data_IF_858721649360
#
_entry.id   IF_858721649360
#
_cell.length_a   1.000
_cell.length_b   1.000
_cell.length_c   1.000
_cell.angle_alpha   90.00
_cell.angle_beta   90.00
_cell.angle_gamma   90.00
#
_symmetry.space_group_name_H-M   'P 1'
#
loop_
_entity.id
_entity.type
_entity.pdbx_description
1 polymer ?
#
# COMPACT_ATOMS: atom_id res chain seq x y z
N UNK A 1 -24.70 13.29 10.79
CA UNK A 1 -24.57 14.62 10.00
C UNK A 1 -25.28 14.15 8.79
N UNK A 2 -26.02 15.65 8.60
CA UNK A 2 -26.77 15.16 7.64
C UNK A 2 -25.83 15.02 6.05
N UNK A 3 -26.25 14.64 5.19
CA UNK A 3 -25.70 14.42 4.01
C UNK A 3 -25.10 15.49 3.05
N UNK A 4 -23.68 16.27 3.32
CA UNK A 4 -23.90 17.01 2.57
C UNK A 4 -23.34 16.54 0.88
N UNK A 5 -23.96 16.81 0.05
CA UNK A 5 -23.60 16.13 -1.38
C UNK A 5 -21.90 15.84 -1.67
N UNK A 6 -21.83 14.50 -2.07
CA UNK A 6 -20.26 14.40 -2.54
C UNK A 6 -20.14 15.05 -3.74
N UNK A 7 -19.10 16.21 -3.62
CA UNK A 7 -18.56 16.90 -5.20
C UNK A 7 -18.40 15.70 -6.08
N UNK A 8 -18.97 16.09 -7.41
CA UNK A 8 -19.15 15.55 -8.35
C UNK A 8 -17.78 15.24 -9.34
N UNK A 9 -16.81 14.46 -10.15
CA UNK A 9 -15.76 13.78 -10.07
C UNK A 9 -14.57 13.84 -9.16
N UNK A 10 -13.64 14.15 -9.36
CA UNK A 10 -12.65 13.56 -8.42
C UNK A 10 -11.60 14.97 -7.94
N UNK A 11 -11.80 15.83 -8.73
CA UNK A 11 -10.26 16.93 -8.30
C UNK A 11 -10.81 17.92 -7.35
N UNK A 12 -12.46 17.87 -6.65
CA UNK A 12 -12.99 18.32 -5.50
C UNK A 12 -12.67 17.58 -4.44
N UNK A 13 -12.08 16.10 -4.52
CA UNK A 13 -12.04 14.61 -3.41
C UNK A 13 -10.59 15.04 -2.94
N UNK A 14 -10.54 14.77 -1.39
CA UNK A 14 -9.68 15.04 -0.25
C UNK A 14 -8.09 14.10 -1.06
N UNK A 15 -8.10 13.72 -2.49
CA UNK A 15 -7.26 12.59 -2.43
C UNK A 15 -5.50 13.49 -2.59
N UNK A 16 -4.29 12.91 -2.04
CA UNK A 16 -3.24 13.68 -2.07
C UNK A 16 -2.65 14.08 -3.38
N UNK A 17 -3.16 13.38 -4.20
CA UNK A 17 -2.82 13.81 -6.14
C UNK A 17 -3.41 14.95 -5.59
N UNK A 18 -4.61 15.84 -5.27
CA UNK A 18 -4.93 16.68 -5.06
C UNK A 18 -3.82 17.82 -4.61
N UNK A 19 -3.66 17.62 -3.33
CA UNK A 19 -3.02 18.75 -2.50
C UNK A 19 -1.66 19.15 -3.08
N UNK A 20 -0.63 19.07 -4.22
CA UNK A 20 0.18 19.55 -4.44
C UNK A 20 0.91 19.33 -5.55
N UNK A 21 1.95 20.21 -5.73
CA UNK A 21 3.17 18.93 -6.97
C UNK A 21 3.44 17.81 -6.29
N UNK A 22 3.74 16.47 -6.67
CA UNK A 22 3.73 15.27 -6.81
C UNK A 22 5.66 15.23 -7.35
N UNK A 23 5.97 14.43 -6.14
CA UNK A 23 7.40 13.62 -6.52
C UNK A 23 7.61 13.22 -7.70
N UNK A 24 8.22 12.99 -9.13
CA UNK A 24 8.37 12.72 -10.36
C UNK A 24 8.00 11.11 -10.28
N UNK A 25 9.23 10.49 -9.41
CA UNK A 25 9.36 9.21 -9.04
C UNK A 25 8.21 8.96 -8.73
N UNK A 26 7.65 9.23 -7.70
CA UNK A 26 6.19 8.61 -7.14
C UNK A 26 5.11 8.86 -8.52
N UNK A 27 5.04 9.29 -9.25
CA UNK A 27 3.84 10.13 -10.15
C UNK A 27 3.95 8.93 -11.14
N UNK A 28 5.89 8.84 -11.78
CA UNK A 28 5.71 7.61 -12.95
C UNK A 28 5.83 6.47 -12.34
N UNK A 29 5.79 6.14 -10.69
CA UNK A 29 5.66 4.24 -10.50
C UNK A 29 4.45 4.42 -10.64
N UNK A 30 3.08 5.60 -9.84
CA UNK A 30 2.22 5.59 -10.03
C UNK A 30 1.26 4.72 -10.78
N UNK A 31 1.59 5.79 -12.29
CA UNK A 31 1.35 5.50 -13.13
C UNK A 31 1.28 4.24 -14.21
N UNK A 32 2.61 3.63 -13.70
CA UNK A 32 2.80 2.43 -14.38
C UNK A 32 2.12 1.21 -13.67
N UNK A 33 1.90 2.06 -12.43
CA UNK A 33 0.77 0.11 -11.59
C UNK A 33 -0.47 0.67 -12.04
N UNK A 34 -1.18 1.86 -12.16
CA UNK A 34 -2.25 2.26 -12.77
C UNK A 34 -2.26 1.82 -14.20
N UNK A 35 -1.66 1.64 -15.12
CA UNK A 35 -1.49 1.33 -16.35
C UNK A 35 -2.13 -0.30 -16.34
N UNK A 36 -0.64 -1.45 -15.75
CA UNK A 36 -0.53 -2.55 -15.08
C UNK A 36 -2.34 -2.88 -15.16
N UNK A 37 -2.64 -1.98 -14.43
CA UNK A 37 -3.88 -2.78 -13.46
C UNK A 37 -4.66 -2.82 -14.92
N UNK A 38 -5.02 -1.45 -15.36
CA UNK A 38 -5.91 -0.70 -16.52
C UNK A 38 -5.85 -2.18 -17.82
N UNK A 39 -4.61 -2.45 -18.11
CA UNK A 39 -3.89 -3.56 -18.75
C UNK A 39 -5.02 -5.12 -18.62
N UNK A 40 -4.86 -5.00 -17.67
CA UNK A 40 -5.48 -6.50 -16.94
C UNK A 40 -7.00 -6.39 -16.18
N UNK A 41 -7.36 -5.00 -16.07
CA UNK A 41 -8.80 -4.88 -16.18
C UNK A 41 -9.40 -4.36 -16.97
N UNK A 42 -9.26 -4.39 -18.48
CA UNK A 42 -9.57 -3.69 -19.74
C UNK A 42 -10.97 -3.92 -19.91
N UNK A 43 -11.23 -5.19 -19.48
CA UNK A 43 -13.15 -5.77 -20.15
C UNK A 43 -13.70 -5.70 -18.54
N UNK A 44 -13.31 -5.02 -17.72
CA UNK A 44 -13.99 -4.90 -16.58
C UNK A 44 -14.62 -3.29 -16.08
N UNK A 45 -15.56 -2.89 -15.47
CA UNK A 45 -16.07 -2.25 -15.39
C UNK A 45 -15.06 -0.97 -14.66
N UNK A 46 -14.47 -1.43 -13.77
CA UNK A 46 -13.40 -1.48 -12.76
C UNK A 46 -12.26 0.05 -13.81
N UNK A 47 -12.21 -0.38 -15.10
CA UNK A 47 -11.56 0.18 -15.79
C UNK A 47 -11.65 1.75 -15.64
N UNK A 48 -12.94 2.45 -15.87
CA UNK A 48 -13.23 3.48 -15.77
C UNK A 48 -12.40 4.62 -14.64
N UNK A 49 -12.54 3.79 -13.21
CA UNK A 49 -11.90 4.30 -12.18
C UNK A 49 -10.65 4.40 -12.17
N UNK A 50 -9.87 3.70 -12.53
CA UNK A 50 -8.35 3.40 -13.03
C UNK A 50 -8.05 4.71 -14.21
N UNK A 51 -8.87 4.67 -15.11
CA UNK A 51 -8.67 5.77 -16.09
C UNK A 51 -9.25 7.48 -15.19
N UNK A 52 -9.92 7.04 -14.46
CA UNK A 52 -10.09 8.24 -13.92
C UNK A 52 -9.09 8.77 -13.28
N UNK A 53 -8.53 8.22 -12.66
CA UNK A 53 -7.06 7.87 -11.43
C UNK A 53 -5.73 8.81 -12.39
N UNK A 54 -5.65 8.22 -13.41
CA UNK A 54 -4.44 8.52 -14.66
C UNK A 54 -4.72 9.85 -15.20
N UNK A 55 -6.37 10.54 -15.28
CA UNK A 55 -6.65 11.06 -15.67
C UNK A 55 -5.76 12.51 -14.66
N UNK A 56 -6.43 12.50 -13.62
CA UNK A 56 -6.39 13.32 -12.28
C UNK A 56 -5.08 13.29 -11.87
N UNK A 57 -3.99 12.00 -12.28
CA UNK A 57 -2.06 12.07 -11.98
C UNK A 57 -1.78 12.34 -13.37
N UNK A 58 -2.20 12.28 -14.39
CA UNK A 58 -1.78 13.60 -15.71
C UNK A 58 -1.92 15.12 -15.50
N UNK A 59 -2.91 15.27 -15.23
CA UNK A 59 -3.33 17.04 -14.60
C UNK A 59 -2.37 17.35 -13.69
N UNK A 60 -2.14 16.14 -12.62
CA UNK A 60 -1.31 17.11 -11.84
C UNK A 60 0.28 17.27 -11.98
N UNK A 61 0.78 16.00 -13.09
CA UNK A 61 1.95 16.16 -13.50
C UNK A 61 2.49 17.60 -14.47
N UNK A 62 0.91 17.77 -15.17
CA UNK A 62 1.50 19.03 -16.10
C UNK A 62 -0.02 19.69 -16.35
N UNK A 63 -0.30 20.55 -15.60
CA UNK A 63 -1.60 21.38 -15.57
C UNK A 63 -1.47 22.44 -16.22
N UNK A 64 -0.10 22.69 -17.34
CA UNK A 64 -0.32 23.73 -18.35
C UNK A 64 -0.45 23.04 -19.64
N UNK A 65 -0.52 21.49 -19.66
CA UNK A 65 -0.51 21.03 -20.79
C UNK A 65 -1.66 19.99 -20.67
N UNK A 66 -3.00 20.01 -20.40
CA UNK A 66 -3.95 19.10 -19.54
C UNK A 66 -4.16 17.86 -20.94
N UNK A 67 -4.28 18.30 -22.03
CA UNK A 67 -4.17 16.98 -23.43
C UNK A 67 -4.45 15.59 -22.57
N UNK A 68 -3.48 15.01 -22.19
CA UNK A 68 -3.28 13.59 -21.50
C UNK A 68 -4.42 13.69 -20.66
N UNK A 69 -4.94 14.16 -19.83
CA UNK A 69 -5.80 14.43 -19.03
C UNK A 69 -7.26 14.36 -19.62
N UNK A 70 -7.49 14.95 -20.77
CA UNK A 70 -8.70 15.41 -21.48
C UNK A 70 -8.87 13.91 -22.14
N UNK A 71 -7.99 13.56 -22.87
CA UNK A 71 -7.95 12.40 -23.95
C UNK A 71 -8.04 11.44 -22.40
N UNK A 72 -7.85 10.77 -21.57
CA UNK A 72 -8.42 9.79 -20.92
C UNK A 72 -9.70 9.89 -20.36
N UNK A 73 -10.35 11.22 -19.90
CA UNK A 73 -11.83 11.26 -19.52
C UNK A 73 -12.80 11.32 -20.75
N UNK A 74 -12.41 11.98 -21.73
CA UNK A 74 -13.01 11.63 -23.13
C UNK A 74 -12.89 10.30 -23.73
N UNK A 75 -11.86 9.18 -23.58
CA UNK A 75 -12.03 8.09 -23.47
C UNK A 75 -12.92 7.49 -22.45
N UNK A 76 -13.36 7.62 -21.74
CA UNK A 76 -14.81 7.22 -20.67
C UNK A 76 -15.91 7.47 -21.48
N UNK A 77 -15.86 8.63 -21.42
CA UNK A 77 -17.19 8.96 -22.16
C UNK A 77 -17.46 8.66 -23.34
N UNK A 78 -16.64 8.31 -24.69
CA UNK A 78 -16.85 7.44 -25.31
C UNK A 78 -17.02 5.80 -25.38
N UNK A 79 -16.78 5.49 -24.64
CA UNK A 79 -17.64 4.25 -24.21
C UNK A 79 -19.29 3.66 -22.69
N UNK A 80 -18.47 5.35 -22.01
CA UNK A 80 -20.05 5.82 -21.32
C UNK A 80 -20.52 6.87 -21.17
N UNK A 81 -20.93 7.69 -21.88
CA UNK A 81 -21.36 8.86 -22.74
C UNK A 81 -22.28 9.67 -21.36
N UNK A 82 -22.57 8.80 -20.14
CA UNK A 82 -23.28 9.54 -19.07
C UNK A 82 -22.62 9.27 -18.03
N UNK A 83 -21.25 8.95 -17.84
CA UNK A 83 -20.48 8.95 -16.77
C UNK A 83 -20.43 10.19 -16.16
N UNK A 84 -20.86 10.46 -14.76
CA UNK A 84 -21.00 11.73 -13.94
C UNK A 84 -19.64 12.18 -13.85
N UNK A 85 -18.18 11.37 -13.15
CA UNK A 85 -17.64 11.98 -12.92
C UNK A 85 -16.57 12.05 -13.72
N UNK A 86 -16.81 11.73 -15.23
CA UNK A 86 -15.87 12.43 -16.47
C UNK A 86 -16.35 13.27 -16.89
N UNK A 87 -17.39 13.64 -16.42
CA UNK A 87 -18.25 14.83 -17.29
C UNK A 87 -17.51 16.26 -16.26
N UNK A 88 -17.63 15.93 -15.00
CA UNK A 88 -17.34 16.68 -14.23
C UNK A 88 -15.66 16.83 -14.32
N UNK A 89 -14.77 15.91 -14.71
CA UNK A 89 -13.48 15.61 -14.66
C UNK A 89 -12.90 16.68 -15.91
N UNK A 90 -13.39 16.53 -16.61
CA UNK A 90 -13.74 17.24 -18.28
C UNK A 90 -13.95 18.48 -18.43
N UNK A 91 -15.01 18.75 -17.38
CA UNK A 91 -15.42 20.03 -17.27
C UNK A 91 -14.11 21.12 -16.41
N UNK A 92 -13.83 20.61 -15.54
CA UNK A 92 -12.84 21.12 -14.54
C UNK A 92 -11.52 21.07 -15.75
N UNK A 93 -10.64 20.06 -16.09
CA UNK A 93 -9.77 20.38 -16.75
C UNK A 93 -9.66 21.20 -18.06
N UNK A 94 -10.47 21.83 -18.71
CA UNK A 94 -11.29 22.48 -19.67
C UNK A 94 -11.59 24.01 -19.15
N UNK A 95 -11.38 24.19 -17.71
CA UNK A 95 -11.78 25.62 -17.14
C UNK A 95 -13.19 25.79 -16.65
N UNK A 96 -13.98 24.84 -17.50
CA UNK A 96 -15.52 25.36 -17.76
C UNK A 96 -15.90 25.25 -16.49
N UNK A 97 -17.52 25.77 -16.64
CA UNK A 97 -18.36 25.15 -15.70
C UNK A 97 -18.90 23.60 -15.04
N UNK A 98 -18.51 23.20 -14.46
CA UNK A 98 -19.24 21.66 -14.20
C UNK A 98 -20.85 21.90 -14.52
N UNK A 99 -21.19 20.97 -15.18
CA UNK A 99 -22.64 21.01 -15.23
C UNK A 99 -23.78 20.95 -14.37
N UNK A 100 -24.56 21.39 -14.06
CA UNK A 100 -25.66 21.47 -12.86
C UNK A 100 -25.81 20.15 -12.74
N UNK A 101 -25.18 19.46 -12.08
CA UNK A 101 -25.95 17.88 -10.92
C UNK A 101 -27.31 17.99 -10.52
N UNK A 102 -28.02 18.51 -11.52
CA UNK A 102 -29.49 18.16 -10.71
C UNK A 102 -29.72 17.46 -9.55
N UNK A 103 -30.27 17.43 -8.65
CA UNK A 103 -30.62 16.55 -7.09
C UNK A 103 -31.05 14.88 -8.27
N UNK A 104 -30.18 14.05 -7.40
CA UNK A 104 -30.63 12.59 -8.07
C UNK A 104 -32.12 12.32 -8.44
N UNK A 105 -32.38 12.04 -9.45
CA UNK A 105 -33.74 11.52 -9.71
C UNK A 105 -33.45 10.07 -9.74
N UNK A 106 -33.23 9.86 -8.35
CA UNK A 106 -33.25 8.66 -8.11
C UNK A 106 -34.67 7.37 -7.74
N UNK A 107 -35.39 8.13 -8.93
CA UNK A 107 -36.47 7.44 -9.04
C UNK A 107 -36.64 6.14 -10.34
N UNK A 108 -35.82 6.49 -11.21
CA UNK A 108 -35.31 5.70 -12.45
C UNK A 108 -34.21 4.28 -11.87
N UNK A 109 -34.06 3.05 -12.78
CA UNK A 109 -33.08 2.42 -11.97
C UNK A 109 -31.63 2.65 -12.78
N UNK A 110 -32.11 3.29 -14.00
CA UNK A 110 -30.90 3.68 -14.57
C UNK A 110 -30.19 5.14 -14.00
N UNK A 111 -31.19 6.12 -13.27
CA UNK A 111 -29.94 7.04 -12.40
C UNK A 111 -29.81 6.64 -11.12
N UNK A 112 -30.28 5.26 -10.78
CA UNK A 112 -29.33 5.26 -9.40
C UNK A 112 -28.53 4.65 -9.55
N UNK A 113 -28.07 3.50 -10.88
CA UNK A 113 -27.03 2.67 -11.68
C UNK A 113 -26.10 3.98 -11.46
N UNK A 114 -26.34 4.99 -12.40
CA UNK A 114 -25.41 6.13 -12.77
C UNK A 114 -24.46 6.58 -11.53
N UNK A 115 -25.47 6.98 -10.67
CA UNK A 115 -25.40 7.82 -9.08
C UNK A 115 -24.46 6.86 -8.00
N UNK A 116 -24.47 4.87 -8.66
CA UNK A 116 -23.76 3.91 -7.37
C UNK A 116 -22.71 4.19 -8.15
N UNK A 117 -22.32 3.72 -9.75
CA UNK A 117 -20.90 3.96 -10.45
C UNK A 117 -19.91 5.49 -10.10
N UNK A 118 -20.98 6.15 -9.70
CA UNK A 118 -20.57 7.49 -9.08
C UNK A 118 -19.31 7.39 -7.69
N UNK A 119 -19.96 7.17 -7.13
CA UNK A 119 -19.63 6.30 -5.32
C UNK A 119 -18.46 5.52 -5.73
N UNK A 120 -18.39 4.15 -6.65
CA UNK A 120 -17.62 3.57 -6.46
C UNK A 120 -16.63 3.82 -7.16
N UNK A 121 -16.51 4.40 -8.57
CA UNK A 121 -15.33 5.32 -8.56
C UNK A 121 -14.93 6.19 -7.96
N UNK A 122 -15.57 7.01 -7.29
CA UNK A 122 -14.94 7.98 -6.54
C UNK A 122 -13.88 7.10 -4.89
N UNK A 123 -15.00 5.80 -4.75
CA UNK A 123 -14.28 4.99 -3.66
C UNK A 123 -13.12 4.34 -4.06
N UNK A 124 -12.78 3.90 -5.49
CA UNK A 124 -11.41 3.28 -6.22
C UNK A 124 -10.50 4.48 -5.98
N UNK A 125 -10.93 5.62 -6.52
CA UNK A 125 -10.04 6.93 -5.73
C UNK A 125 -9.11 6.91 -4.66
N UNK A 126 -9.95 6.85 -3.64
CA UNK A 126 -9.51 6.80 -1.99
C UNK A 126 -8.62 5.56 -1.92
N UNK A 127 -9.21 4.43 -2.81
CA UNK A 127 -8.51 3.02 -2.17
C UNK A 127 -6.60 3.03 -2.98
N UNK A 128 -6.74 3.95 -4.19
CA UNK A 128 -5.47 3.31 -4.66
C UNK A 128 -5.07 4.75 -5.34
N UNK A 129 -4.93 5.84 -4.84
CA UNK A 129 -4.45 7.01 -5.11
C UNK A 129 -2.74 6.99 -4.73
N UNK A 130 -2.17 8.07 -4.80
CA UNK A 130 -1.07 8.17 -4.83
C UNK A 130 0.12 7.48 -4.20
N UNK A 131 -0.15 6.77 -3.21
CA UNK A 131 0.75 5.81 -2.37
C UNK A 131 0.35 4.41 -2.06
N UNK A 132 0.78 3.40 -1.76
CA UNK A 132 0.16 2.23 -1.58
C UNK A 132 -0.07 2.03 -0.41
N UNK A 133 0.74 2.48 0.79
CA UNK A 133 0.30 2.32 1.89
C UNK A 133 -0.01 3.68 2.68
N UNK A 134 0.15 3.53 3.82
CA UNK A 134 -0.30 4.59 4.72
C UNK A 134 -0.40 4.43 6.22
N UNK A 135 -0.29 5.11 6.66
CA UNK A 135 -0.89 4.65 8.82
C UNK A 135 -2.02 5.07 9.16
N UNK A 136 -2.88 6.00 8.53
CA UNK A 136 -4.44 6.14 9.04
C UNK A 136 -5.32 5.32 7.90
N UNK A 137 -6.61 5.31 8.77
CA UNK A 137 -7.96 4.32 7.96
C UNK A 137 -8.30 5.58 7.40
N UNK A 138 -8.46 7.08 7.42
CA UNK A 138 -9.31 7.94 6.40
C UNK A 138 -9.62 8.07 5.26
N UNK A 139 -8.65 7.62 4.90
CA UNK A 139 -8.77 7.39 3.03
C UNK A 139 -9.66 5.93 2.57
N UNK A 140 -9.14 4.96 3.64
CA UNK A 140 -9.66 3.03 3.34
C UNK A 140 -11.33 3.56 4.08
N UNK A 141 -11.55 3.95 5.29
CA UNK A 141 -13.32 4.47 5.29
C UNK A 141 -13.86 5.33 4.41
N UNK A 142 -13.27 6.31 3.79
CA UNK A 142 -14.22 6.94 3.07
C UNK A 142 -14.33 6.19 1.87
N UNK A 143 -13.13 5.46 1.23
CA UNK A 143 -13.40 4.46 0.13
C UNK A 143 -14.80 3.08 0.31
N UNK A 144 -14.70 2.78 1.27
CA UNK A 144 -15.61 2.03 2.16
C UNK A 144 -17.03 2.24 2.35
N UNK A 145 -17.04 3.51 2.54
CA UNK A 145 -18.75 4.47 2.57
C UNK A 145 -18.94 4.82 1.67
N UNK A 146 -18.11 4.58 0.76
CA UNK A 146 -18.37 5.09 -0.92
C UNK A 146 -19.14 3.94 -1.45
N UNK A 147 -18.49 3.14 -1.66
CA UNK A 147 -18.40 1.51 -2.31
C UNK A 147 -20.06 0.99 -1.54
N UNK A 148 -19.98 1.01 -0.31
CA UNK A 148 -21.58 0.40 0.20
C UNK A 148 -22.73 1.28 -0.05
N UNK A 149 -22.03 2.53 0.31
CA UNK A 149 -23.45 3.21 -0.52
C UNK A 149 -23.34 3.14 -2.31
N UNK A 150 -22.80 2.52 -3.07
CA UNK A 150 -23.23 2.37 -4.30
C UNK A 150 -23.74 0.79 -4.65
N UNK A 151 -23.14 0.29 -3.29
CA UNK A 151 -23.99 -1.37 -3.16
C UNK A 151 -25.16 -1.12 -2.33
N UNK A 152 -25.92 -0.28 -1.81
CA UNK A 152 -27.31 0.01 -1.37
C UNK A 152 -27.88 0.18 -2.43
N UNK A 153 -27.22 1.32 -2.95
CA UNK A 153 -28.11 2.28 -3.97
C UNK A 153 -28.44 1.51 -5.61
N UNK A 154 -27.67 0.01 -6.27
CA UNK A 154 -27.82 -0.43 -7.15
C UNK A 154 -26.93 -1.25 -7.16
N UNK A 155 -27.10 -2.13 -6.10
CA UNK A 155 -26.08 -3.44 -5.87
C UNK A 155 -26.60 -4.92 -6.37
N UNK A 156 -28.21 -4.50 -6.58
CA UNK A 156 -28.90 -5.56 -7.53
C UNK A 156 -29.28 -5.12 -8.79
N UNK A 157 -28.95 -3.87 -9.27
CA UNK A 157 -29.51 -3.34 -10.72
C UNK A 157 -27.87 -3.73 -11.31
N UNK A 158 -26.84 -4.00 -11.13
CA UNK A 158 -25.34 -3.95 -11.86
C UNK A 158 -25.32 -5.08 -11.98
N UNK A 159 -24.94 -5.25 -12.88
CA UNK A 159 -24.40 -6.59 -13.41
C UNK A 159 -23.25 -7.30 -12.35
N UNK A 160 -23.23 -8.64 -12.71
CA UNK A 160 -22.46 -9.98 -11.67
C UNK A 160 -20.56 -9.42 -11.49
N UNK A 161 -19.76 -8.76 -12.83
CA UNK A 161 -18.71 -7.93 -13.08
C UNK A 161 -19.02 -6.75 -11.94
N UNK A 162 -19.49 -6.45 -12.38
CA UNK A 162 -19.52 -4.91 -11.91
C UNK A 162 -19.29 -4.63 -10.04
N UNK A 163 -20.70 -5.88 -9.53
CA UNK A 163 -20.66 -6.30 -8.38
C UNK A 163 -19.50 -6.99 -7.60
N UNK A 164 -19.16 -7.70 -8.33
CA UNK A 164 -17.83 -8.53 -8.26
C UNK A 164 -16.83 -7.80 -7.52
N UNK A 165 -16.28 -6.41 -8.76
CA UNK A 165 -15.53 -5.09 -8.70
C UNK A 165 -15.40 -4.20 -7.43
N UNK A 166 -16.92 -4.13 -7.10
CA UNK A 166 -17.58 -3.52 -5.92
C UNK A 166 -17.17 -4.41 -4.40
N UNK A 167 -17.25 -5.38 -4.57
CA UNK A 167 -17.33 -6.45 -3.55
C UNK A 167 -15.88 -6.57 -3.21
N UNK A 168 -15.33 -6.53 -4.09
CA UNK A 168 -13.25 -6.39 -4.27
C UNK A 168 -13.31 -5.74 -3.13
N UNK A 169 -13.41 -4.17 -3.69
CA UNK A 169 -12.94 -3.47 -3.10
C UNK A 169 -13.36 -2.86 -1.81
N UNK A 170 -15.34 -3.35 -1.12
CA UNK A 170 -14.89 -3.66 0.01
C UNK A 170 -14.36 -4.04 0.85
N UNK A 171 -14.23 -5.52 0.29
CA UNK A 171 -13.45 -6.30 1.23
C UNK A 171 -11.99 -5.53 1.23
N UNK A 172 -11.29 -5.26 0.33
CA UNK A 172 -9.94 -4.55 0.24
C UNK A 172 -9.81 -3.86 1.37
N UNK A 173 -10.86 -2.95 1.28
CA UNK A 173 -11.02 -1.97 2.27
C UNK A 173 -11.23 -2.02 3.95
N UNK A 174 -11.87 -3.23 3.96
CA UNK A 174 -11.92 -3.50 5.33
C UNK A 174 -10.94 -4.19 5.58
N UNK A 175 -9.81 -4.89 4.81
CA UNK A 175 -8.95 -5.44 5.45
C UNK A 175 -7.81 -4.59 5.50
N UNK A 176 -7.88 -3.52 4.96
CA UNK A 176 -6.64 -2.59 4.79
C UNK A 176 -6.76 -1.24 6.45
N UNK A 177 -8.12 -1.27 6.68
CA UNK A 177 -8.25 -0.58 7.67
C UNK A 177 -8.34 -1.74 9.01
N UNK A 178 -8.27 -3.12 8.85
CA UNK A 178 -8.07 -4.09 10.17
C UNK A 178 -6.49 -4.16 10.16
N UNK A 179 -6.04 -4.18 8.92
CA UNK A 179 -4.24 -3.84 9.13
C UNK A 179 -3.83 -3.02 9.77
N UNK A 180 -4.27 -1.74 9.84
CA UNK A 180 -3.92 -0.56 9.99
C UNK A 180 -4.10 -0.73 11.59
N UNK A 181 -5.69 -1.27 12.26
CA UNK A 181 -6.00 -1.32 13.94
C UNK A 181 -5.11 -2.16 14.56
N UNK A 182 -4.34 -3.27 13.97
CA UNK A 182 -3.75 -4.73 14.51
C UNK A 182 -2.29 -3.61 14.73
N UNK A 183 -2.00 -2.78 13.97
CA UNK A 183 -0.44 -1.97 14.16
C UNK A 183 -0.82 -1.34 15.36
N UNK A 184 -2.33 -0.87 15.68
CA UNK A 184 -2.37 0.56 16.72
C UNK A 184 -2.92 -0.34 18.45
N UNK A 185 -3.13 -1.63 18.22
CA UNK A 185 -3.11 -2.23 19.43
C UNK A 185 -4.97 -2.58 19.78
N UNK A 186 -6.12 -1.83 18.59
CA UNK A 186 -7.10 -1.87 18.98
C UNK A 186 -7.92 -3.57 18.31
N UNK A 187 -8.01 -4.27 18.90
CA UNK A 187 -8.49 -5.85 18.81
C UNK A 187 -9.91 -6.00 19.05
N UNK A 188 -10.77 -4.67 19.11
CA UNK A 188 -12.04 -4.67 19.85
C UNK A 188 -13.23 -5.35 18.54
N UNK A 189 -14.53 -5.05 18.95
CA UNK A 189 -15.39 -5.09 18.10
C UNK A 189 -15.25 -5.18 16.45
N UNK A 190 -14.68 -3.53 16.90
CA UNK A 190 -14.93 -3.22 15.29
C UNK A 190 -13.83 -4.13 14.29
N UNK A 191 -12.71 -4.66 15.25
CA UNK A 191 -11.84 -5.30 14.57
C UNK A 191 -12.50 -6.73 13.72
N UNK A 192 -13.25 -7.05 14.33
CA UNK A 192 -13.82 -8.47 14.19
C UNK A 192 -14.89 -8.10 13.22
N UNK A 193 -15.85 -6.65 13.21
CA UNK A 193 -16.76 -6.54 12.13
C UNK A 193 -16.05 -6.42 10.42
N UNK A 194 -14.86 -5.39 10.60
CA UNK A 194 -14.54 -5.38 9.76
C UNK A 194 -13.43 -6.92 9.04
N UNK A 195 -12.72 -8.00 9.86
CA UNK A 195 -12.64 -9.26 9.59
C UNK A 195 -13.57 -10.32 9.02
N UNK A 196 -15.02 -10.17 9.07
CA UNK A 196 -16.09 -10.32 8.73
C UNK A 196 -16.51 -10.29 7.51
N UNK A 197 -16.05 -8.59 7.33
CA UNK A 197 -17.03 -8.01 6.08
C UNK A 197 -15.92 -8.28 5.32
N UNK A 198 -14.37 -8.71 5.20
CA UNK A 198 -13.84 -8.78 4.29
C UNK A 198 -13.49 -9.64 3.92
N UNK A 199 -13.73 -11.00 4.78
CA UNK A 199 -13.92 -12.51 4.16
C UNK A 199 -15.48 -12.94 3.81
N UNK A 200 -16.15 -12.16 3.97
CA UNK A 200 -17.75 -12.30 3.45
C UNK A 200 -17.43 -11.91 2.12
N UNK A 201 -16.80 -10.70 1.88
CA UNK A 201 -16.93 -10.46 0.62
C UNK A 201 -15.94 -11.08 -0.31
N UNK A 202 -14.88 -11.22 -0.25
CA UNK A 202 -13.92 -12.49 -1.02
C UNK A 202 -14.13 -13.54 -0.67
N UNK A 203 -15.24 -14.39 0.14
CA UNK A 203 -15.73 -15.69 -0.06
C UNK A 203 -16.94 -15.32 -1.32
N UNK A 204 -17.92 -14.41 -1.19
CA UNK A 204 -18.85 -14.11 -2.38
C UNK A 204 -17.88 -13.96 -3.39
N UNK A 205 -16.82 -13.60 -4.13
CA UNK A 205 -16.19 -14.05 -5.17
C UNK A 205 -15.29 -15.04 -5.44
N UNK A 206 -15.05 -15.69 -4.70
CA UNK A 206 -14.71 -17.37 -4.95
C UNK A 206 -15.32 -18.47 -5.15
N UNK A 207 -16.64 -17.78 -4.34
CA UNK A 207 -17.85 -18.72 -4.50
C UNK A 207 -18.74 -18.79 -5.81
N UNK A 208 -18.51 -17.31 -6.11
CA UNK A 208 -19.27 -16.85 -7.58
C UNK A 208 -18.98 -17.70 -8.29
N UNK A 209 -20.08 -18.56 -9.35
CA UNK A 209 -20.06 -19.04 -10.44
C UNK A 209 -20.06 -18.12 -11.55
N UNK A 210 -20.12 -16.37 -11.96
CA UNK A 210 -19.68 -15.79 -12.85
C UNK A 210 -18.23 -15.25 -12.41
N UNK A 211 -17.80 -15.29 -11.51
CA UNK A 211 -16.14 -14.78 -11.36
C UNK A 211 -15.31 -15.27 -12.29
N UNK A 212 -14.61 -14.38 -13.34
CA UNK A 212 -13.58 -15.81 -13.91
C UNK A 212 -12.47 -15.56 -12.51
N UNK A 213 -11.35 -16.31 -13.65
CA UNK A 213 -10.24 -17.01 -12.44
C UNK A 213 -9.00 -15.66 -12.66
N UNK A 214 -9.21 -14.91 -12.85
CA UNK A 214 -8.38 -13.60 -12.44
C UNK A 214 -8.90 -12.94 -11.34
N UNK A 215 -9.86 -12.49 -10.98
CA UNK A 215 -10.51 -11.98 -10.08
C UNK A 215 -10.79 -12.90 -8.84
N UNK A 216 -11.16 -14.07 -9.03
CA UNK A 216 -10.73 -15.37 -8.16
C UNK A 216 -9.62 -15.56 -7.38
N UNK A 217 -8.51 -15.58 -8.06
CA UNK A 217 -7.16 -15.31 -7.80
C UNK A 217 -6.77 -14.33 -6.74
N UNK A 218 -7.15 -13.28 -7.25
CA UNK A 218 -6.88 -12.13 -6.48
C UNK A 218 -7.76 -12.13 -5.09
N UNK A 219 -8.95 -12.27 -5.26
CA UNK A 219 -10.13 -12.92 -3.87
C UNK A 219 -9.31 -13.97 -2.96
N UNK A 220 -8.93 -14.48 -3.58
CA UNK A 220 -8.28 -15.90 -3.02
C UNK A 220 -6.70 -15.30 -2.15
N UNK A 221 -6.19 -14.90 -2.66
CA UNK A 221 -4.90 -13.99 -2.25
C UNK A 221 -5.36 -13.23 -1.01
N UNK A 222 -6.28 -11.93 -0.91
CA UNK A 222 -6.43 -11.40 -0.26
C UNK A 222 -6.99 -11.79 0.57
N UNK A 223 -8.23 -13.00 0.74
CA UNK A 223 -8.45 -14.03 1.58
C UNK A 223 -7.66 -14.77 2.88
N UNK A 224 -6.77 -14.85 1.80
CA UNK A 224 -5.73 -15.72 2.75
C UNK A 224 -4.99 -14.45 3.54
N UNK A 225 -4.66 -13.28 3.08
CA UNK A 225 -4.17 -12.27 3.82
C UNK A 225 -4.93 -11.75 4.82
N UNK A 226 -6.59 -11.83 5.11
CA UNK A 226 -7.23 -11.57 5.78
C UNK A 226 -7.22 -12.15 6.77
N UNK A 227 -7.45 -13.45 6.47
CA UNK A 227 -7.41 -15.04 7.28
C UNK A 227 -5.95 -14.76 8.48
N UNK A 228 -5.11 -14.81 7.83
CA UNK A 228 -3.82 -14.60 8.95
C UNK A 228 -3.89 -13.71 9.26
N UNK A 229 -4.15 -12.35 9.48
CA UNK A 229 -4.17 -11.13 9.81
C UNK A 229 -5.42 -11.31 11.16
N UNK A 230 -6.40 -11.82 11.05
CA UNK A 230 -7.13 -12.28 12.23
C UNK A 230 -6.79 -12.98 12.82
N UNK A 231 -6.04 -14.52 12.37
CA UNK A 231 -5.50 -14.92 13.58
C UNK A 231 -4.61 -14.74 14.24
N UNK A 232 -3.79 -13.46 13.70
CA UNK A 232 -2.28 -13.05 14.34
C UNK A 232 -3.07 -12.01 15.47
N UNK A 233 -4.39 -11.70 15.42
CA UNK A 233 -4.86 -10.73 16.95
C UNK A 233 -5.68 -11.79 16.97
N UNK A 234 -5.77 -12.58 17.27
CA UNK A 234 -6.43 -13.70 18.32
C UNK A 234 -8.03 -13.91 17.55
N UNK A 235 -8.36 -12.90 16.43
CA UNK A 235 -10.19 -13.03 16.21
C UNK A 235 -10.45 -14.40 15.31
N UNK A 236 -11.38 -14.97 15.27
CA UNK A 236 -12.35 -15.87 15.04
C UNK A 236 -13.07 -15.50 13.67
N UNK A 237 -12.55 -15.55 12.61
CA UNK A 237 -13.54 -15.82 11.86
C UNK A 237 -14.65 -16.50 11.83
N UNK A 238 -15.21 -16.66 10.52
CA UNK A 238 -16.30 -17.78 10.08
C UNK A 238 -15.61 -18.84 9.39
N UNK A 239 -14.56 -18.84 8.67
CA UNK A 239 -14.38 -19.16 8.18
C UNK A 239 -13.46 -20.59 8.35
N UNK A 240 -13.65 -21.85 7.95
CA UNK A 240 -12.90 -23.30 8.63
C UNK A 240 -12.12 -22.74 7.32
N UNK A 241 -11.76 -22.12 7.04
CA UNK A 241 -9.86 -22.70 5.81
C UNK A 241 -9.07 -22.08 5.98
N UNK A 242 -8.23 -22.96 6.29
CA UNK A 242 -6.93 -22.57 6.28
C UNK A 242 -6.28 -21.19 5.41
N UNK A 243 -5.56 -19.91 6.10
CA UNK A 243 -5.00 -19.41 4.77
C UNK A 243 -3.81 -19.95 4.00
N UNK A 244 -3.00 -21.09 3.78
CA UNK A 244 -2.14 -21.55 3.20
C UNK A 244 -2.67 -22.10 1.97
N UNK A 245 -4.08 -23.07 2.40
CA UNK A 245 -5.10 -23.43 0.74
C UNK A 245 -5.55 -22.47 0.79
N UNK A 246 -5.93 -21.22 0.68
CA UNK A 246 -6.43 -20.20 0.21
C UNK A 246 -5.33 -19.80 -0.62
N UNK A 247 -3.76 -19.39 -0.44
CA UNK A 247 -2.65 -18.73 -1.47
C UNK A 247 -2.73 -20.29 -2.22
N UNK A 248 -2.64 -21.68 -2.37
CA UNK A 248 -2.54 -22.51 -2.78
C UNK A 248 -3.98 -22.47 -4.34
N UNK A 249 -5.35 -22.39 -3.96
CA UNK A 249 -5.81 -22.06 -4.54
C UNK A 249 -5.73 -20.42 -5.60
N UNK A 250 -5.10 -19.26 -4.76
CA UNK A 250 -4.91 -18.12 -5.58
C UNK A 250 -3.86 -18.53 -6.63
N UNK A 251 -2.65 -19.17 -6.44
CA UNK A 251 -1.42 -19.70 -7.72
C UNK A 251 -2.13 -21.06 -8.42
N UNK A 252 -3.23 -21.63 -8.04
CA UNK A 252 -3.30 -22.28 -9.27
C UNK A 252 -4.46 -21.51 -10.76
N UNK A 253 -5.12 -20.58 -10.00
CA UNK A 253 -5.87 -19.56 -10.52
C UNK A 253 -5.30 -18.47 -11.13
N UNK A 254 -4.36 -18.58 -10.98
CA UNK A 254 -3.25 -16.75 -11.26
C UNK A 254 -2.88 -17.44 -13.24
N UNK A 255 -3.68 -15.99 -13.59
CA UNK A 255 -3.55 -15.45 -15.23
C UNK A 255 -2.38 -15.66 -16.00
N UNK A 256 -2.01 -15.13 -15.42
CA UNK A 256 -0.30 -14.36 -15.78
C UNK A 256 1.00 -14.95 -14.51
N UNK A 257 2.05 -14.60 -14.91
CA UNK A 257 3.14 -14.90 -14.34
C UNK A 257 3.39 -13.44 -13.56
N UNK A 258 2.94 -12.07 -13.57
CA UNK A 258 3.32 -11.41 -12.66
C UNK A 258 1.83 -11.79 -11.25
N UNK A 259 0.84 -12.26 -11.64
CA UNK A 259 0.19 -12.53 -10.30
C UNK A 259 0.67 -13.56 -9.77
N UNK A 260 1.43 -14.78 -10.41
CA UNK A 260 2.05 -15.54 -10.00
C UNK A 260 3.12 -15.40 -9.24
N UNK A 261 4.06 -14.10 -9.56
CA UNK A 261 4.85 -13.70 -8.69
C UNK A 261 4.05 -13.16 -7.31
N UNK A 262 3.26 -12.28 -7.32
CA UNK A 262 2.62 -11.59 -6.33
C UNK A 262 2.26 -12.80 -5.02
N UNK A 263 1.72 -13.59 -5.55
CA UNK A 263 1.33 -14.37 -4.58
C UNK A 263 2.52 -15.53 -3.65
N UNK A 264 3.33 -16.02 -4.90
CA UNK A 264 4.45 -16.46 -3.91
C UNK A 264 5.42 -15.64 -2.93
N UNK A 265 5.34 -14.50 -3.52
CA UNK A 265 6.00 -13.67 -2.46
C UNK A 265 4.90 -13.33 -1.13
N UNK A 266 3.64 -13.31 -1.54
CA UNK A 266 2.90 -13.72 -0.14
C UNK A 266 2.82 -14.94 0.52
N UNK A 267 3.29 -16.16 0.29
CA UNK A 267 3.74 -17.60 0.47
C UNK A 267 4.75 -17.54 1.17
N UNK A 268 5.77 -17.05 0.64
CA UNK A 268 7.03 -16.36 1.46
C UNK A 268 7.07 -15.99 2.71
N UNK A 269 6.00 -14.95 2.82
CA UNK A 269 6.02 -13.83 4.27
C UNK A 269 5.11 -15.33 4.95
N UNK A 270 4.74 -16.04 4.82
CA UNK A 270 3.60 -16.57 6.10
C UNK A 270 4.42 -17.85 6.19
N UNK A 271 5.62 -18.88 4.82
CA UNK A 271 6.55 -19.81 5.64
C UNK A 271 7.55 -19.31 6.34
N UNK A 272 7.85 -17.73 6.15
CA UNK A 272 9.07 -16.90 6.83
C UNK A 272 8.99 -17.65 8.41
N UNK A 273 7.34 -17.14 8.70
CA UNK A 273 7.19 -16.91 10.19
C UNK A 273 6.61 -18.55 10.76
N UNK A 274 6.36 -19.44 9.60
CA UNK A 274 6.52 -21.37 10.81
C UNK A 274 7.50 -21.60 11.17
N UNK A 275 8.59 -21.36 10.78
CA UNK A 275 9.41 -22.41 10.90
C UNK A 275 10.69 -21.29 11.43
N UNK A 276 12.01 -21.32 12.65
CA UNK A 276 12.99 -19.98 12.22
C UNK A 276 13.91 -20.66 11.45
N UNK A 277 14.48 -21.95 11.23
CA UNK A 277 15.73 -21.98 10.23
C UNK A 277 15.31 -22.37 8.81
N UNK A 278 14.54 -23.56 8.96
CA UNK A 278 13.65 -23.65 7.44
C UNK A 278 13.11 -23.14 7.01
N UNK A 279 12.29 -21.91 8.08
CA UNK A 279 11.44 -20.62 6.91
C UNK A 279 11.72 -19.83 6.25
N UNK A 280 13.49 -19.46 6.66
CA UNK A 280 14.07 -19.02 6.20
C UNK A 280 14.44 -19.07 4.70
N UNK A 281 15.04 -20.25 4.84
CA UNK A 281 15.52 -21.15 3.29
C UNK A 281 14.76 -21.57 2.54
N UNK A 282 13.11 -21.41 2.49
CA UNK A 282 12.10 -21.51 1.82
C UNK A 282 11.58 -20.44 1.64
N UNK A 283 11.10 -19.64 2.11
CA UNK A 283 10.90 -18.45 2.32
C UNK A 283 11.86 -17.61 0.82
N UNK A 284 13.00 -18.02 1.27
CA UNK A 284 14.11 -17.35 0.03
C UNK A 284 13.78 -18.28 -1.18
N UNK A 285 13.91 -19.16 -1.16
CA UNK A 285 13.40 -19.97 -2.66
C UNK A 285 11.92 -19.81 -3.23
N UNK A 286 11.42 -19.30 -2.56
CA UNK A 286 9.53 -18.75 -2.73
C UNK A 286 9.92 -17.59 -3.93
N UNK A 287 10.90 -16.72 -2.95
CA UNK A 287 10.81 -14.98 -3.14
C UNK A 287 11.82 -14.99 -4.57
N UNK A 288 12.81 -15.74 -4.62
CA UNK A 288 14.08 -15.81 -5.91
C UNK A 288 12.62 -16.45 -6.88
N UNK A 289 12.25 -17.53 -6.71
CA UNK A 289 11.03 -17.89 -7.85
C UNK A 289 10.09 -17.03 -8.16
N UNK A 290 9.62 -16.12 -7.29
CA UNK A 290 8.90 -15.10 -7.66
C UNK A 290 9.41 -13.76 -7.99
N UNK A 291 10.65 -13.45 -8.36
CA UNK A 291 11.40 -12.63 -9.25
C UNK A 291 11.45 -13.00 -10.31
N UNK A 292 11.67 -14.50 -10.51
CA UNK A 292 12.38 -14.92 -11.86
C UNK A 292 11.13 -15.72 -12.58
N UNK A 293 9.89 -15.25 -12.14
CA UNK A 293 8.19 -14.82 -12.87
C UNK A 293 8.28 -13.42 -13.13
N UNK A 294 8.78 -12.02 -12.09
CA UNK A 294 8.47 -11.15 -12.27
C UNK A 294 9.54 -10.47 -11.79
N UNK A 295 10.79 -10.26 -12.64
CA UNK A 295 12.06 -8.98 -12.23
C UNK A 295 11.88 -7.53 -12.10
N UNK A 296 10.74 -7.51 -12.91
CA UNK A 296 10.22 -5.94 -12.88
C UNK A 296 10.26 -5.08 -11.19
N UNK A 297 10.43 -3.93 -11.30
CA UNK A 297 10.13 -2.97 -10.32
C UNK A 297 8.83 -2.96 -9.70
N UNK A 298 7.40 -3.51 -10.46
CA UNK A 298 6.25 -3.81 -10.08
C UNK A 298 6.36 -4.76 -8.78
N UNK A 299 7.38 -5.66 -8.83
CA UNK A 299 7.21 -6.84 -7.99
C UNK A 299 7.95 -6.57 -6.38
N UNK A 300 7.70 -5.26 -6.66
CA UNK A 300 8.82 -4.41 -5.35
C UNK A 300 8.75 -5.14 -3.84
N UNK A 301 7.67 -5.37 -3.54
CA UNK A 301 6.72 -6.92 -2.33
C UNK A 301 7.93 -7.90 -2.29
N UNK A 302 8.50 -8.55 -3.28
CA UNK A 302 9.32 -9.41 -3.18
C UNK A 302 10.81 -9.14 -3.02
N UNK A 303 11.28 -8.07 -3.70
CA UNK A 303 12.22 -7.82 -3.09
C UNK A 303 12.44 -7.02 -1.77
N UNK A 304 12.02 -6.54 -1.13
CA UNK A 304 11.24 -6.01 -0.15
C UNK A 304 11.57 -6.84 1.15
N UNK A 305 10.65 -7.78 0.45
CA UNK A 305 10.34 -8.92 1.41
C UNK A 305 11.84 -9.78 2.10
N UNK A 306 12.41 -10.11 0.70
CA UNK A 306 13.94 -10.55 1.17
C UNK A 306 14.50 -10.11 1.30
N UNK A 307 14.81 -8.98 1.32
CA UNK A 307 15.75 -7.95 2.20
C UNK A 307 15.49 -7.94 3.26
N UNK A 308 14.26 -7.75 4.18
CA UNK A 308 13.84 -7.84 5.22
C UNK A 308 14.04 -9.29 5.96
N UNK A 309 13.86 -9.85 5.53
CA UNK A 309 14.51 -11.57 5.91
C UNK A 309 15.56 -11.91 5.76
N UNK A 310 16.82 -11.15 4.93
CA UNK A 310 17.97 -10.90 5.12
C UNK A 310 18.57 -10.36 6.20
N UNK A 311 18.13 -8.72 6.16
CA UNK A 311 18.31 -8.11 7.38
C UNK A 311 18.05 -9.08 8.83
N UNK A 312 17.00 -9.16 9.07
CA UNK A 312 16.70 -10.80 10.11
C UNK A 312 17.50 -11.90 10.39
N UNK A 313 17.89 -12.21 9.12
CA UNK A 313 18.59 -13.26 9.20
C UNK A 313 20.31 -12.81 9.73
N UNK A 314 20.71 -11.73 8.61
CA UNK A 314 21.83 -11.40 9.45
C UNK A 314 22.47 -11.12 10.87
N UNK A 315 21.61 -10.23 11.51
CA UNK A 315 21.07 -10.15 12.87
C UNK A 315 21.80 -11.26 13.47
N UNK A 316 21.19 -12.41 13.23
CA UNK A 316 21.52 -13.81 13.92
C UNK A 316 23.02 -14.62 13.60
N UNK A 317 23.26 -14.52 12.27
CA UNK A 317 24.15 -15.13 11.68
C UNK A 317 25.47 -14.29 11.26
N UNK A 318 25.04 -12.88 11.44
CA UNK A 318 26.21 -11.97 11.19
C UNK A 318 27.30 -12.58 9.42
N UNK A 319 26.82 -13.01 8.54
CA UNK A 319 26.56 -13.08 7.83
C UNK A 319 26.47 -11.84 6.24
N UNK A 320 28.18 -11.47 6.25
CA UNK A 320 27.29 -10.28 5.34
C UNK A 320 27.28 -10.33 4.30
N UNK A 321 27.19 -11.69 3.09
CA UNK A 321 26.79 -11.42 2.11
C UNK A 321 24.91 -11.27 2.21
N UNK A 322 24.51 -11.69 3.67
CA UNK A 322 23.29 -11.09 3.49
C UNK A 322 22.65 -9.83 3.32
N UNK A 323 23.49 -8.92 4.25
CA UNK A 323 23.16 -7.56 4.00
C UNK A 323 23.29 -6.55 2.77
N UNK A 324 24.61 -7.32 2.19
CA UNK A 324 24.77 -6.91 0.54
C UNK A 324 23.87 -7.53 -0.27
N UNK A 325 22.71 -8.26 -0.36
CA UNK A 325 21.76 -8.92 -0.86
C UNK A 325 20.84 -8.46 -0.64
N UNK A 326 20.20 -7.88 0.40
CA UNK A 326 19.45 -6.58 1.06
C UNK A 326 19.71 -5.27 -0.01
N UNK A 327 20.82 -4.98 0.67
CA UNK A 327 20.99 -3.72 0.09
C UNK A 327 20.90 -3.35 -1.33
N UNK A 328 21.65 -4.12 -2.27
CA UNK A 328 21.02 -4.47 -3.63
C UNK A 328 19.52 -4.47 -4.14
N UNK A 329 18.91 -5.31 -3.03
CA UNK A 329 17.16 -5.28 -3.32
C UNK A 329 16.47 -4.20 -3.12
N UNK A 330 17.16 -3.41 -2.05
CA UNK A 330 16.76 -2.60 -1.76
C UNK A 330 17.09 -1.02 -3.10
N UNK A 331 17.98 -1.07 -3.09
CA UNK A 331 18.79 0.10 -4.15
C UNK A 331 18.24 -0.23 -5.24
N UNK A 332 17.83 -1.45 -5.64
CA UNK A 332 17.07 -1.80 -6.98
C UNK A 332 15.67 -0.95 -7.23
N UNK A 333 14.73 -1.17 -5.94
CA UNK A 333 13.23 -0.95 -5.51
C UNK A 333 13.51 0.51 -5.43
N UNK A 334 13.74 1.00 -4.99
CA UNK A 334 14.08 2.41 -4.04
C UNK A 334 14.24 3.31 -5.64
N UNK A 335 15.11 3.19 -6.87
CA UNK A 335 15.03 3.95 -8.00
C UNK A 335 13.88 4.22 -8.68
N UNK A 336 12.53 3.15 -8.59
CA UNK A 336 11.91 3.72 -9.35
C UNK A 336 10.14 3.31 -8.08
N UNK A 337 10.41 2.79 -6.83
CA UNK A 337 9.54 2.96 -5.85
C UNK A 337 9.88 3.22 -4.28
N UNK A 338 9.34 4.79 -4.24
CA UNK A 338 9.76 5.17 -3.39
C UNK A 338 8.44 4.81 -2.03
N UNK A 339 9.04 4.69 -0.91
CA UNK A 339 9.02 3.90 0.31
C UNK A 339 9.72 4.48 1.62
N UNK A 340 8.66 4.98 2.60
CA UNK A 340 9.90 5.44 3.96
C UNK A 340 10.34 3.64 4.46
N UNK A 341 9.68 2.57 4.52
CA UNK A 341 9.85 0.98 5.11
C UNK A 341 11.03 1.00 4.56
N UNK A 342 11.35 0.69 3.11
CA UNK A 342 12.10 0.25 2.22
C UNK A 342 13.59 1.17 2.56
N UNK A 343 13.33 2.86 2.42
CA UNK A 343 14.50 3.64 2.93
C UNK A 343 14.92 2.96 4.40
N UNK A 344 13.73 3.07 5.33
CA UNK A 344 14.13 2.69 6.32
C UNK A 344 15.09 1.21 6.71
N UNK A 345 14.81 0.60 5.79
CA UNK A 345 15.70 -1.01 5.76
C UNK A 345 17.31 -0.96 5.06
N UNK A 346 17.53 0.30 3.64
CA UNK A 346 18.72 0.47 3.60
C UNK A 346 19.34 1.30 4.50
N UNK A 347 18.73 2.03 5.08
CA UNK A 347 19.68 3.10 6.12
C UNK A 347 20.27 2.15 7.00
N UNK A 348 19.51 0.76 7.75
CA UNK A 348 19.86 0.10 8.42
C UNK A 348 20.74 -1.07 7.58
N UNK A 349 20.75 -1.70 6.43
CA UNK A 349 21.95 -2.06 6.17
C UNK A 349 22.86 -1.85 5.49
N UNK A 350 23.08 -0.39 5.83
CA UNK A 350 24.23 0.77 5.47
C UNK A 350 24.30 0.25 7.16
N UNK A 351 24.05 0.71 7.89
CA UNK A 351 24.58 0.99 9.27
C UNK A 351 25.12 -0.78 9.56
N UNK A 352 24.49 -2.04 9.29
CA UNK A 352 25.72 -2.95 9.31
C UNK A 352 26.44 -3.35 8.56
N UNK A 353 27.16 -2.57 7.45
CA UNK A 353 28.05 -2.61 6.49
C UNK A 353 29.22 -1.84 6.80
N UNK A 354 28.85 -0.79 7.52
CA UNK A 354 29.64 0.22 7.94
C UNK A 354 30.48 -0.41 9.01
N UNK A 355 29.58 -1.14 10.22
CA UNK A 355 30.02 -1.68 11.56
C UNK A 355 30.95 -2.84 11.00
N UNK A 356 30.66 -3.39 9.96
CA UNK A 356 31.98 -4.53 9.42
C UNK A 356 33.12 -4.34 8.78
N UNK A 357 33.03 -2.62 8.20
CA UNK A 357 34.03 -2.34 7.07
C UNK A 357 34.90 -1.75 7.70
N UNK A 358 36.04 -1.24 7.60
CA UNK A 358 37.00 0.11 8.09
C UNK A 358 37.61 0.81 7.51
N UNK A 359 37.52 2.06 8.02
CA UNK A 359 38.84 3.39 7.25
C UNK A 359 37.26 3.87 6.05
N UNK A 360 37.83 3.81 4.71
CA UNK A 360 36.99 4.86 3.87
C UNK A 360 35.58 4.18 3.81
N UNK A 361 35.88 2.85 3.35
CA UNK A 361 34.73 2.43 3.15
C UNK A 361 33.36 2.59 4.44
N UNK A 362 33.83 2.14 5.08
CA UNK A 362 32.99 2.36 6.69
C UNK A 362 32.27 3.94 6.60
N UNK A 363 33.49 4.80 6.31
CA UNK A 363 32.73 6.25 5.84
C UNK A 363 31.69 6.31 4.94
N UNK A 364 31.60 5.91 3.67
CA UNK A 364 31.04 5.31 2.70
C UNK A 364 29.77 5.02 3.21
N UNK A 365 29.49 3.85 4.07
CA UNK A 365 27.82 3.83 4.15
C UNK A 365 27.40 4.33 5.35
N UNK A 366 28.41 4.87 6.08
CA UNK A 366 27.52 6.36 7.09
C UNK A 366 27.48 7.33 6.01
N UNK A 367 27.99 7.53 5.09
CA UNK A 367 27.51 9.31 4.48
C UNK A 367 25.79 8.52 3.60
N UNK A 368 26.47 7.18 3.05
CA UNK A 368 25.09 6.75 2.42
C UNK A 368 23.94 6.60 3.37
N UNK A 369 24.16 5.93 4.30
CA UNK A 369 23.18 5.49 5.37
C UNK A 369 22.50 7.07 5.88
N UNK A 370 23.25 8.14 6.02
CA UNK A 370 22.45 9.41 6.59
C UNK A 370 21.77 9.80 4.97
N UNK A 371 22.04 9.67 4.49
CA UNK A 371 21.70 10.41 2.93
C UNK A 371 20.62 9.53 2.54
N UNK A 372 20.49 8.20 3.04
CA UNK A 372 19.22 7.33 3.07
C UNK A 372 17.89 7.60 3.93
N UNK A 373 18.60 8.10 5.27
CA UNK A 373 17.96 8.66 6.39
C UNK A 373 17.44 9.84 5.94
N UNK A 374 17.49 11.21 5.06
CA UNK A 374 17.16 11.91 4.97
C UNK A 374 16.04 11.72 3.87
N UNK A 375 16.38 11.19 3.21
CA UNK A 375 15.80 10.52 1.49
C UNK A 375 14.16 10.23 2.71
N UNK A 376 14.34 9.23 3.96
CA UNK A 376 13.10 8.92 4.28
C UNK A 376 12.27 9.57 4.60
N UNK A 377 12.78 10.86 5.51
CA UNK A 377 12.47 11.67 6.55
C UNK A 377 11.29 12.66 5.27
N UNK A 378 11.45 12.86 4.19
CA UNK A 378 11.24 13.60 3.18
C UNK A 378 9.71 12.46 2.50
N UNK A 379 10.00 11.42 3.08
CA UNK A 379 8.59 10.40 2.01
C UNK A 379 7.01 10.72 2.70
N UNK A 380 6.08 10.30 2.38
CA UNK A 380 5.10 10.53 2.95
C UNK A 380 5.39 9.43 4.66
N UNK A 381 4.66 9.96 5.70
CA UNK A 381 5.11 9.29 6.81
C UNK A 381 6.05 8.44 7.46
N UNK A 382 7.60 9.41 6.71
CA UNK A 382 8.32 8.42 7.42
C UNK A 382 8.94 9.63 8.30
N UNK A 383 8.80 10.67 8.33
CA UNK A 383 9.37 11.42 9.64
C UNK A 383 8.99 11.19 10.70
N UNK A 384 7.49 10.59 10.54
CA UNK A 384 6.92 9.54 11.98
C UNK A 384 7.46 8.29 12.23
N UNK A 385 8.41 7.81 11.99
CA UNK A 385 8.76 6.39 12.06
C UNK A 385 9.93 6.32 13.26
N UNK A 386 9.63 5.58 14.19
CA UNK A 386 10.93 5.52 14.96
C UNK A 386 11.99 4.52 14.72
N UNK A 387 11.71 4.32 13.60
CA UNK A 387 12.75 2.99 13.71
C UNK A 387 14.03 4.15 12.61
N UNK A 388 13.46 4.48 12.03
CA UNK A 388 14.13 5.59 11.02
C UNK A 388 15.02 6.32 12.01
N UNK A 389 14.33 6.84 12.99
CA UNK A 389 15.54 7.87 14.18
C UNK A 389 16.58 7.30 15.03
N UNK A 390 16.02 5.53 15.06
CA UNK A 390 16.86 4.20 15.41
C UNK A 390 17.79 4.25 15.05
N UNK A 391 18.02 4.13 13.79
CA UNK A 391 18.90 3.89 12.74
C UNK A 391 19.96 5.09 12.40
N UNK A 392 19.02 6.31 12.22
CA UNK A 392 20.14 7.13 12.20
C UNK A 392 20.80 7.87 13.80
N UNK A 393 20.45 7.45 14.93
CA UNK A 393 21.15 7.89 15.89
C UNK A 393 22.32 6.98 16.24
N UNK A 394 21.88 5.73 15.50
CA UNK A 394 23.07 4.76 15.69
C UNK A 394 24.09 4.91 14.59
N UNK A 395 24.15 5.44 13.41
CA UNK A 395 25.10 5.90 12.37
C UNK A 395 26.00 6.94 13.04
N UNK A 396 24.85 8.41 13.35
CA UNK A 396 25.48 9.45 14.28
C UNK A 396 26.81 9.05 14.73
N UNK A 397 26.34 8.03 15.75
CA UNK A 397 27.11 7.28 17.34
C UNK A 397 28.44 7.00 16.35
N UNK A 398 28.01 6.01 15.34
CA UNK A 398 29.60 5.72 14.60
C UNK A 398 30.14 6.78 13.93
N UNK A 399 29.56 7.95 13.48
CA UNK A 399 29.92 8.62 12.73
C UNK A 399 31.08 9.96 14.30
N UNK A 400 30.73 9.52 15.64
CA UNK A 400 31.50 10.68 16.22
C UNK A 400 30.52 11.39 16.25
N UNK A 401 29.09 11.62 15.93
CA UNK A 401 28.14 13.05 15.87
C UNK A 401 27.36 12.60 17.37
N UNK A 402 27.71 12.73 18.46
CA UNK A 402 26.92 12.07 19.31
C UNK A 402 25.66 13.28 19.95
N UNK A 403 26.13 14.59 19.95
CA UNK A 403 25.14 15.15 19.99
C UNK A 403 23.99 15.20 19.35
N UNK A 404 23.55 15.28 17.77
CA UNK A 404 22.77 14.86 16.57
C UNK A 404 21.88 13.44 17.39
N UNK A 405 22.85 12.49 17.08
CA UNK A 405 22.69 11.13 17.45
C UNK A 405 21.60 11.21 19.19
N UNK A 406 21.90 11.64 19.71
CA UNK A 406 20.97 11.88 21.20
C UNK A 406 19.30 12.75 20.87
N UNK A 407 19.52 13.91 19.92
CA UNK A 407 18.32 14.59 19.13
C UNK A 407 17.54 13.39 18.36
N UNK A 408 18.22 12.71 17.60
CA UNK A 408 17.53 11.44 16.49
C UNK A 408 16.97 10.54 17.72
N UNK A 409 17.43 10.47 18.66
CA UNK A 409 16.83 9.30 20.04
C UNK A 409 15.60 9.93 20.24
N UNK A 410 15.57 10.93 20.63
CA UNK A 410 14.83 11.76 21.38
C UNK A 410 13.66 12.02 20.11
N UNK A 411 13.98 11.80 19.15
CA UNK A 411 12.64 12.40 18.23
C UNK A 411 11.93 10.71 17.78
N UNK A 412 12.64 9.95 17.70
CA UNK A 412 12.32 8.29 17.94
C UNK A 412 10.98 7.65 18.86
N UNK A 413 11.88 8.14 20.27
CA UNK A 413 10.98 8.52 21.12
C UNK A 413 9.54 8.83 21.49
N UNK A 414 9.41 10.48 20.63
CA UNK A 414 8.59 11.04 20.34
C UNK A 414 7.50 10.49 19.13
N UNK A 415 8.04 10.12 18.63
CA UNK A 415 6.88 9.17 17.16
C UNK A 415 6.67 7.87 18.05
N UNK A 416 7.17 7.26 18.51
CA UNK A 416 6.70 6.50 19.28
C UNK A 416 5.15 6.88 20.70
N UNK A 417 5.71 7.95 21.34
CA UNK A 417 4.81 8.19 22.14
C UNK A 417 2.97 8.53 21.27
N UNK A 418 3.50 9.33 20.57
CA UNK A 418 2.79 10.24 19.51
C UNK A 418 1.59 9.18 18.35
N UNK A 419 2.18 8.01 18.46
CA UNK A 419 1.37 7.26 17.64
C UNK A 419 0.47 5.98 18.64
N UNK A 420 0.57 6.44 20.06
CA UNK A 420 -0.02 5.24 20.82
C UNK A 420 0.80 4.05 20.62
N UNK A 421 1.89 3.39 20.51
CA UNK A 421 2.33 2.64 19.70
C UNK A 421 3.79 2.85 20.72
N UNK A 422 3.96 1.81 21.63
CA UNK A 422 4.95 0.85 22.04
C UNK A 422 5.30 -0.12 21.08
N UNK A 423 6.73 0.14 20.15
CA UNK A 423 7.01 -1.14 19.31
C UNK A 423 8.29 -1.79 20.28
N UNK A 424 7.85 -1.69 21.45
CA UNK A 424 8.93 -2.18 22.35
C UNK A 424 10.35 -1.55 22.25
N UNK A 425 10.50 -0.98 21.44
CA UNK A 425 11.95 -0.03 21.35
C UNK A 425 12.11 1.55 22.05
N UNK A 426 10.94 1.84 22.63
CA UNK A 426 11.43 3.37 23.52
C UNK A 426 12.24 2.97 24.60
N UNK A 427 12.42 1.56 25.41
CA UNK A 427 13.23 1.32 26.17
C UNK A 427 14.60 0.81 25.52
N UNK A 428 14.30 0.41 24.48
CA UNK A 428 16.10 0.98 23.53
C UNK A 428 16.72 1.72 23.55
N UNK A 429 15.94 2.72 22.82
CA UNK A 429 16.13 3.86 22.14
C UNK A 429 16.69 5.07 23.62
N UNK A 430 15.56 4.90 24.99
CA UNK A 430 15.89 5.31 25.87
C UNK A 430 17.43 5.14 26.54
N UNK A 431 17.59 3.73 26.17
CA UNK A 431 18.72 2.73 26.88
C UNK A 431 19.84 3.24 26.37
N UNK A 432 19.91 3.50 24.51
CA UNK A 432 20.82 3.95 23.79
C UNK A 432 21.14 5.80 23.77
N UNK A 433 20.37 6.22 23.80
CA UNK A 433 20.57 7.61 24.54
C UNK A 433 21.15 7.66 25.78
N UNK A 434 20.66 7.35 26.97
CA UNK A 434 21.90 7.30 28.56
C UNK A 434 22.98 6.60 27.62
N UNK A 435 23.08 5.77 27.07
CA UNK A 435 24.51 5.55 26.96
C UNK A 435 25.12 6.39 26.00
N UNK A 436 24.57 7.05 25.38
CA UNK A 436 25.42 8.30 24.75
C UNK A 436 26.08 9.59 25.50
N UNK A 437 24.82 9.60 26.38
CA UNK A 437 24.97 11.01 27.43
C UNK A 437 26.13 10.25 28.35
N UNK A 438 26.11 9.61 28.55
CA UNK A 438 27.28 8.44 29.41
C UNK A 438 28.53 8.84 28.97
N UNK A 439 28.75 8.34 27.65
CA UNK A 439 29.80 8.74 26.77
C UNK A 439 30.19 10.46 26.42
N UNK A 440 29.43 10.92 26.49
CA UNK A 440 29.51 12.24 25.97
C UNK A 440 30.04 13.04 27.52
N UNK A 441 29.50 12.41 28.61
CA UNK A 441 30.21 13.53 30.13
C UNK A 441 31.38 12.94 30.59
N UNK A 442 31.81 11.73 30.05
CA UNK A 442 33.15 11.80 30.42
C UNK A 442 34.20 12.48 30.05
#
# INVERSE_FOLDING_TARGET
MAAADLPVGHFQLQLLTNRGPIVEVTANYKRMVLEDYLQRKQNRPERHAIRHLLGVLAFAQDRDVPDRARERFEFILSEDPDNLNAKANLAYVNGTAAPPYDEPDLTSEASKQQHARRFAEQGYAYMFELFDETKTCDRYEKGLDLYNRAMELAGDLVDHTEKEDWQFCIGLASYKILRILATGGDGGQRAQSLLESASGNFRAIVDSPHADNAIKSEAWLQFALTLKKGSEMGLHGRANIAPEHCLDRALELAPDDSLKARILARQAHFTFKTDRNEGFRRARALLDSSIDFDNSSLNFHAYSLRAEICIKQYRRSKNIALITRAKDDLEFILQQHVSPWDFERLAEAYLYLAKSSIGEESRDYIRKGLETCTKCEGCQDGAGRSILHHVRGQILCLNGQHQEAMESFQIGIACEENTGWISGNVGALAEERRHVERQYNR
#
